data_IF_148307109727
#
_entry.id   IF_148307109727
#
_cell.length_a   1.000
_cell.length_b   1.000
_cell.length_c   1.000
_cell.angle_alpha   90.00
_cell.angle_beta   90.00
_cell.angle_gamma   90.00
#
_symmetry.space_group_name_H-M   'P 1'
#
loop_
_entity.id
_entity.type
_entity.pdbx_description
1 polymer ?
#
# COMPACT_ATOMS: atom_id res chain seq x y z
N UNK A 1 31.80 -10.25 -3.55
CA UNK A 1 31.27 -10.94 -2.59
C UNK A 1 31.75 -11.59 -1.37
N UNK A 2 31.83 -10.97 0.15
CA UNK A 2 32.22 -11.43 1.39
C UNK A 2 31.44 -10.78 1.98
N UNK A 3 30.80 -11.45 3.31
CA UNK A 3 30.23 -11.04 4.61
C UNK A 3 31.07 -11.21 5.05
N UNK A 4 31.83 -10.64 6.53
CA UNK A 4 32.43 -11.08 7.73
C UNK A 4 31.58 -10.64 8.98
N UNK A 5 31.65 -11.25 9.50
CA UNK A 5 30.87 -11.01 11.20
C UNK A 5 31.60 -11.40 12.54
N UNK A 6 32.15 -10.32 13.12
CA UNK A 6 32.57 -10.53 14.93
C UNK A 6 31.79 -9.86 15.71
N UNK A 7 31.39 -10.83 16.70
CA UNK A 7 30.77 -10.50 17.91
C UNK A 7 31.37 -9.89 18.92
N UNK A 8 31.10 -9.95 20.46
CA UNK A 8 31.53 -9.93 21.90
C UNK A 8 30.20 -9.95 22.77
N UNK A 9 29.66 -11.49 22.90
CA UNK A 9 29.51 -11.73 24.47
C UNK A 9 28.95 -11.12 25.57
N UNK A 10 27.89 -10.28 25.74
CA UNK A 10 27.49 -9.85 26.58
C UNK A 10 26.46 -9.35 26.37
N UNK A 11 25.35 -9.56 25.93
CA UNK A 11 23.47 -9.34 26.35
C UNK A 11 23.39 -7.90 26.82
N UNK A 12 23.03 -7.05 25.53
CA UNK A 12 21.57 -6.05 26.37
C UNK A 12 20.86 -6.20 24.99
N UNK A 13 20.79 -5.75 23.83
CA UNK A 13 19.81 -6.04 23.10
C UNK A 13 19.42 -7.26 22.51
N UNK A 14 18.96 -8.17 23.25
CA UNK A 14 18.66 -9.73 22.73
C UNK A 14 17.53 -9.77 22.44
N UNK A 15 16.84 -9.16 21.29
CA UNK A 15 15.88 -9.65 20.44
C UNK A 15 15.83 -9.32 19.28
N UNK A 16 16.43 -8.22 18.72
CA UNK A 16 16.86 -8.12 17.28
C UNK A 16 16.72 -9.08 16.36
N UNK A 17 16.28 -10.40 15.92
CA UNK A 17 16.50 -11.24 15.08
C UNK A 17 17.09 -10.62 13.77
N UNK A 18 18.24 -9.85 13.08
CA UNK A 18 18.05 -9.24 11.56
C UNK A 18 17.98 -10.69 10.73
N UNK A 19 16.86 -11.34 10.67
CA UNK A 19 16.10 -12.03 9.55
C UNK A 19 15.30 -11.03 9.50
N UNK A 20 14.92 -10.76 7.99
CA UNK A 20 14.02 -8.96 7.63
C UNK A 20 12.69 -9.32 8.49
N UNK A 21 12.48 -7.76 9.24
CA UNK A 21 11.52 -7.79 9.80
C UNK A 21 10.15 -8.48 9.27
N UNK A 22 9.57 -8.38 9.81
CA UNK A 22 7.99 -9.58 9.59
C UNK A 22 7.40 -8.25 8.75
N UNK A 23 7.54 -7.07 8.58
CA UNK A 23 6.92 -5.93 7.80
C UNK A 23 7.78 -5.43 6.35
N UNK A 24 8.96 -6.27 6.59
CA UNK A 24 10.09 -6.16 5.26
C UNK A 24 9.26 -7.58 4.19
N UNK A 25 8.78 -8.84 5.22
CA UNK A 25 8.31 -10.25 4.41
C UNK A 25 7.39 -9.37 3.79
N UNK A 26 6.35 -8.85 4.20
CA UNK A 26 5.11 -8.49 4.18
C UNK A 26 4.90 -7.66 2.85
N UNK A 27 5.91 -6.07 2.86
CA UNK A 27 6.25 -5.72 2.14
C UNK A 27 6.89 -6.16 0.88
N UNK A 28 7.91 -7.23 0.60
CA UNK A 28 8.05 -7.82 -0.36
C UNK A 28 6.55 -8.78 -1.03
N UNK A 29 6.13 -9.90 -0.26
CA UNK A 29 4.91 -9.80 -0.81
C UNK A 29 3.60 -8.95 -1.71
N UNK A 30 3.00 -7.74 -0.66
CA UNK A 30 2.67 -6.97 -1.20
C UNK A 30 3.33 -6.25 -2.80
N UNK A 31 4.70 -6.20 -2.98
CA UNK A 31 5.47 -5.75 -4.01
C UNK A 31 5.25 -6.52 -5.50
N UNK A 32 5.29 -8.05 -4.90
CA UNK A 32 5.33 -9.45 -5.72
C UNK A 32 3.62 -8.62 -6.79
N UNK A 33 2.59 -8.67 -5.63
CA UNK A 33 1.50 -8.59 -6.43
C UNK A 33 1.40 -7.26 -7.19
N UNK A 34 1.50 -6.07 -6.15
CA UNK A 34 1.61 -4.47 -6.90
C UNK A 34 2.23 -4.54 -8.29
N UNK A 35 3.31 -5.50 -8.65
CA UNK A 35 4.24 -5.48 -10.00
C UNK A 35 2.88 -6.08 -11.01
N UNK A 36 2.12 -7.06 -10.38
CA UNK A 36 1.56 -7.63 -11.60
C UNK A 36 -0.07 -6.98 -12.26
N UNK A 37 -0.19 -5.64 -10.91
CA UNK A 37 -1.09 -4.65 -11.29
C UNK A 37 -0.60 -3.41 -12.45
N UNK A 38 0.99 -3.15 -12.34
CA UNK A 38 1.67 -2.23 -12.77
C UNK A 38 2.04 -2.64 -14.15
N UNK A 39 2.18 -4.25 -14.65
CA UNK A 39 2.31 -4.90 -15.99
C UNK A 39 1.06 -4.55 -16.87
N UNK A 40 0.16 -4.88 -15.97
CA UNK A 40 -1.15 -4.64 -16.62
C UNK A 40 -1.73 -3.55 -16.94
N UNK A 41 -1.13 -2.50 -16.27
CA UNK A 41 -1.57 -1.13 -16.39
C UNK A 41 -0.91 -0.74 -17.15
N UNK A 42 0.63 -0.99 -17.53
CA UNK A 42 1.23 -0.50 -18.57
C UNK A 42 0.46 -1.16 -20.47
N UNK A 43 0.71 -2.39 -20.19
CA UNK A 43 -0.15 -2.68 -21.07
C UNK A 43 -1.19 -2.35 -21.83
N UNK A 44 -2.27 -2.04 -21.21
CA UNK A 44 -3.18 -1.40 -21.04
C UNK A 44 -3.24 -0.07 -21.81
N UNK A 45 -2.21 0.85 -21.15
CA UNK A 45 -2.33 2.47 -21.59
C UNK A 45 -1.39 2.47 -22.85
N UNK A 46 -0.66 1.35 -22.88
CA UNK A 46 0.06 1.34 -24.54
C UNK A 46 -0.80 1.32 -25.14
N UNK A 47 -1.62 0.26 -25.25
CA UNK A 47 -2.61 -0.07 -26.03
C UNK A 47 -4.04 0.85 -26.78
N UNK A 48 -4.00 1.89 -25.50
CA UNK A 48 -4.65 3.10 -25.01
C UNK A 48 -4.69 3.98 -25.81
N UNK A 49 -2.82 4.49 -25.92
CA UNK A 49 -2.48 5.41 -26.41
C UNK A 49 -2.37 5.27 -28.40
N UNK A 50 -2.12 3.60 -28.58
CA UNK A 50 -2.32 3.10 -29.98
C UNK A 50 -3.59 3.57 -30.38
N UNK A 51 -4.55 3.03 -29.98
CA UNK A 51 -6.17 3.08 -30.46
C UNK A 51 -6.05 4.83 -30.89
N UNK A 52 -5.91 5.58 -29.56
CA UNK A 52 -5.82 7.02 -29.82
C UNK A 52 -4.91 7.38 -31.10
N UNK A 53 -3.99 7.00 -31.13
CA UNK A 53 -3.26 7.53 -32.31
C UNK A 53 -4.07 7.15 -33.99
N UNK A 54 -4.38 5.75 -33.55
CA UNK A 54 -5.35 4.95 -35.03
C UNK A 54 -6.77 5.82 -35.14
N UNK A 55 -7.23 6.67 -33.88
CA UNK A 55 -8.27 7.61 -34.06
C UNK A 55 -9.48 6.57 -33.62
N UNK A 56 -9.60 5.04 -33.07
CA UNK A 56 -10.42 4.22 -33.04
C UNK A 56 -10.84 4.92 -31.38
N UNK A 57 -11.79 5.45 -31.22
CA UNK A 57 -12.09 6.08 -30.32
C UNK A 57 -12.81 5.13 -29.42
N UNK A 58 -13.70 4.31 -29.98
CA UNK A 58 -14.54 3.22 -29.37
C UNK A 58 -13.87 2.37 -28.13
N UNK A 59 -12.63 1.59 -29.46
CA UNK A 59 -11.69 0.65 -28.71
C UNK A 59 -10.92 1.69 -27.44
N UNK A 60 -10.40 3.05 -27.99
CA UNK A 60 -9.45 3.47 -26.71
C UNK A 60 -10.97 3.83 -25.48
N UNK A 61 -12.13 4.36 -25.19
CA UNK A 61 -12.47 4.45 -24.47
C UNK A 61 -13.08 2.90 -23.60
N UNK A 62 -12.88 1.38 -24.30
CA UNK A 62 -13.30 0.38 -23.56
C UNK A 62 -12.19 0.28 -22.78
N UNK A 63 -10.28 1.01 -23.38
CA UNK A 63 -9.13 0.69 -22.69
C UNK A 63 -9.60 1.07 -21.23
N UNK A 64 -9.82 2.39 -21.14
CA UNK A 64 -9.48 3.77 -20.51
C UNK A 64 -11.06 2.70 -19.37
N UNK A 65 -12.22 2.31 -19.77
CA UNK A 65 -12.29 1.60 -18.29
C UNK A 65 -12.20 0.23 -17.63
N UNK A 66 -11.28 -0.39 -18.78
CA UNK A 66 -10.73 -1.70 -18.03
C UNK A 66 -9.15 -0.74 -17.42
N UNK A 67 -8.72 0.10 -17.64
CA UNK A 67 -7.44 0.67 -16.59
C UNK A 67 -8.10 1.39 -15.32
N UNK A 68 -9.78 1.78 -15.09
CA UNK A 68 -10.37 2.04 -14.51
C UNK A 68 -10.84 1.17 -13.41
N UNK A 69 -11.42 -0.30 -14.01
CA UNK A 69 -11.08 -1.48 -13.52
C UNK A 69 -10.19 -2.02 -12.73
N UNK A 70 -8.76 -1.84 -13.23
CA UNK A 70 -7.59 -2.61 -12.80
C UNK A 70 -7.57 -1.54 -11.82
N UNK A 71 -7.61 0.02 -11.33
CA UNK A 71 -7.36 0.74 -10.41
C UNK A 71 -7.77 0.34 -9.35
N UNK A 72 -9.48 -0.18 -9.44
CA UNK A 72 -10.31 -0.30 -8.59
C UNK A 72 -10.14 -1.92 -7.86
N UNK A 73 -9.26 -2.89 -8.52
CA UNK A 73 -8.59 -4.01 -7.97
C UNK A 73 -7.47 -4.04 -7.25
N UNK A 74 -7.07 -3.22 -7.83
CA UNK A 74 -5.15 -2.75 -7.03
C UNK A 74 -5.88 -2.11 -5.67
N UNK A 75 -7.06 -1.29 -5.32
CA UNK A 75 -7.32 -0.23 -4.17
C UNK A 75 -7.72 -1.83 -2.93
N UNK A 76 -8.86 -2.27 -3.98
CA UNK A 76 -9.10 -3.47 -2.98
C UNK A 76 -8.14 -4.44 -2.65
N UNK A 77 -7.59 -4.59 -3.18
CA UNK A 77 -6.28 -5.65 -2.75
C UNK A 77 -5.37 -5.13 -1.99
N UNK A 78 -5.03 -3.79 -1.94
CA UNK A 78 -3.93 -2.96 -0.92
C UNK A 78 -5.30 -2.91 0.54
N UNK A 79 -6.04 -2.10 0.60
CA UNK A 79 -6.94 -2.16 1.81
C UNK A 79 -7.19 -3.40 2.46
N UNK A 80 -7.25 -4.47 1.74
CA UNK A 80 -7.55 -5.74 2.27
C UNK A 80 -6.49 -6.14 2.70
N UNK A 81 -5.03 -5.84 2.34
CA UNK A 81 -3.86 -6.71 2.62
C UNK A 81 -3.48 -5.68 4.35
N UNK A 82 -3.87 -4.91 3.93
CA UNK A 82 -3.65 -3.73 5.08
C UNK A 82 -4.69 -4.55 6.22
N UNK A 83 -6.23 -4.00 6.03
CA UNK A 83 -6.71 -4.79 6.88
C UNK A 83 -6.04 -5.87 7.64
N UNK A 84 -5.80 -6.99 6.90
CA UNK A 84 -5.72 -8.17 7.20
C UNK A 84 -4.06 -8.20 8.16
N UNK A 85 -3.14 -7.46 8.07
CA UNK A 85 -2.15 -6.95 8.75
C UNK A 85 -2.42 -5.48 9.66
N UNK A 86 -3.45 -5.59 10.06
CA UNK A 86 -3.27 -4.38 11.15
C UNK A 86 -2.54 -4.32 12.45
N UNK A 87 -1.70 -5.45 12.83
CA UNK A 87 -1.03 -6.08 13.55
C UNK A 87 0.22 -5.16 13.39
N UNK A 88 0.93 -5.10 12.39
CA UNK A 88 2.36 -4.72 11.44
C UNK A 88 1.67 -3.19 10.99
N UNK A 89 3.40 -2.56 10.74
CA UNK A 89 3.19 -1.24 10.85
C UNK A 89 3.42 -1.01 9.09
N UNK A 90 3.14 -2.32 8.44
CA UNK A 90 3.31 -2.14 7.01
C UNK A 90 1.75 -1.71 6.86
N UNK A 91 0.48 -2.13 7.56
CA UNK A 91 -0.39 -2.27 7.15
C UNK A 91 -1.33 -0.12 7.19
N UNK A 92 -0.17 0.83 8.27
CA UNK A 92 -0.90 2.11 8.08
C UNK A 92 0.22 2.90 6.92
N UNK A 93 1.32 2.16 6.65
CA UNK A 93 2.42 2.66 5.47
C UNK A 93 1.22 2.63 4.44
N UNK A 94 0.92 1.31 4.00
CA UNK A 94 0.60 0.98 2.94
C UNK A 94 -0.58 1.76 2.72
N UNK A 95 -1.87 2.11 3.60
CA UNK A 95 -3.28 2.97 3.81
C UNK A 95 -2.69 4.24 2.98
N UNK A 96 -1.80 4.57 3.84
CA UNK A 96 -0.92 6.34 3.46
C UNK A 96 -0.54 5.89 2.02
N UNK A 97 0.24 5.35 1.70
CA UNK A 97 1.06 5.62 0.55
C UNK A 97 0.43 4.64 -0.99
N UNK A 98 -0.60 3.98 -0.58
CA UNK A 98 -1.21 3.08 -1.93
C UNK A 98 -2.82 3.39 -2.29
N UNK A 99 -3.60 4.19 -1.05
CA UNK A 99 -4.64 3.96 -0.98
C UNK A 99 -5.31 5.40 -0.46
N UNK A 100 -4.30 6.58 0.19
CA UNK A 100 -4.20 7.57 0.85
C UNK A 100 -5.70 8.19 0.35
N UNK A 101 -6.53 7.98 -0.81
CA UNK A 101 -7.66 8.77 -1.78
C UNK A 101 -9.13 8.11 -1.32
N UNK A 102 -8.71 6.69 -1.27
CA UNK A 102 -9.58 5.50 -0.55
C UNK A 102 -10.92 6.26 0.07
N UNK A 103 -11.73 5.51 0.29
CA UNK A 103 -12.79 5.74 1.11
C UNK A 103 -12.53 6.27 2.48
N UNK A 104 -13.00 6.86 3.39
CA UNK A 104 -12.56 7.73 4.54
C UNK A 104 -13.08 6.42 5.56
N UNK A 105 -13.99 5.99 5.63
CA UNK A 105 -14.84 4.94 6.64
C UNK A 105 -13.76 3.65 6.61
N UNK A 106 -14.02 3.83 5.12
CA UNK A 106 -12.70 2.40 4.54
C UNK A 106 -11.18 2.15 5.68
N UNK A 107 -10.50 3.72 5.92
CA UNK A 107 -9.52 3.96 5.72
C UNK A 107 -9.69 3.53 7.22
N UNK A 108 -10.86 4.29 8.13
CA UNK A 108 -11.03 4.18 9.72
C UNK A 108 -10.74 2.78 10.18
N UNK A 109 -11.17 1.65 9.62
CA UNK A 109 -11.62 0.61 9.56
C UNK A 109 -10.40 -0.23 9.57
N UNK A 110 -9.50 0.11 8.70
CA UNK A 110 -8.18 -0.47 9.20
C UNK A 110 -7.49 0.72 10.61
N UNK A 111 -7.76 1.64 10.47
CA UNK A 111 -7.14 2.04 11.94
C UNK A 111 -7.23 1.74 13.12
N UNK A 112 -8.81 1.51 13.09
CA UNK A 112 -9.80 0.87 15.08
C UNK A 112 -8.62 -0.63 14.85
N UNK A 113 -8.96 -1.09 14.21
CA UNK A 113 -7.92 -2.56 14.18
C UNK A 113 -6.67 -2.99 14.61
N UNK A 114 -5.90 -1.43 14.44
CA UNK A 114 -4.38 -1.76 14.77
C UNK A 114 -4.49 -1.76 16.25
N UNK A 115 -3.10 -2.52 16.18
CA UNK A 115 -2.94 -2.24 18.12
C UNK A 115 -2.35 -1.15 18.38
N UNK A 116 -2.07 -1.08 19.92
CA UNK A 116 -1.91 0.29 20.33
C UNK A 116 -0.01 0.30 19.91
N UNK A 117 0.79 -1.01 20.12
CA UNK A 117 1.98 -0.75 19.40
C UNK A 117 2.41 -0.28 17.93
N UNK A 118 1.77 -0.63 16.89
CA UNK A 118 1.39 0.04 15.56
C UNK A 118 0.64 1.75 15.57
N UNK A 119 -0.30 1.64 16.45
CA UNK A 119 -0.81 3.23 16.72
C UNK A 119 0.11 4.40 17.50
N UNK A 120 0.92 3.68 17.94
CA UNK A 120 1.96 4.73 18.43
C UNK A 120 3.62 4.52 17.29
N UNK A 121 3.23 4.05 16.48
CA UNK A 121 4.13 3.58 15.66
C UNK A 121 4.46 5.32 14.75
N UNK A 122 5.71 5.70 14.00
CA UNK A 122 5.70 6.48 13.30
C UNK A 122 4.86 6.32 12.37
N UNK A 123 4.52 5.02 11.70
CA UNK A 123 3.28 5.44 10.43
C UNK A 123 2.21 5.29 10.72
N UNK A 124 1.65 4.59 11.95
CA UNK A 124 0.55 4.64 12.58
C UNK A 124 -0.05 6.18 13.20
N UNK A 125 0.91 6.36 13.42
CA UNK A 125 1.03 8.24 14.19
C UNK A 125 0.46 8.99 12.59
N UNK A 126 1.00 8.80 11.84
CA UNK A 126 1.08 9.72 10.56
C UNK A 126 -0.25 9.67 10.09
N UNK A 127 -0.90 7.95 10.00
CA UNK A 127 -1.81 7.37 9.46
C UNK A 127 -2.87 8.30 10.25
N UNK A 128 -3.20 8.41 11.57
CA UNK A 128 -3.69 8.81 12.26
C UNK A 128 -4.43 10.28 12.58
N UNK A 129 -3.11 11.22 11.95
CA UNK A 129 -3.03 12.63 11.93
C UNK A 129 -3.30 12.54 10.06
N UNK A 130 -3.11 11.66 9.45
CA UNK A 130 -3.90 12.08 8.08
C UNK A 130 -5.44 11.91 8.31
N UNK A 131 -6.13 10.65 8.51
CA UNK A 131 -7.58 10.76 8.69
C UNK A 131 -7.79 12.18 9.70
N UNK A 132 -7.46 12.26 10.75
CA UNK A 132 -8.30 13.50 11.31
C UNK A 132 -8.06 14.92 10.57
N UNK A 133 -7.09 14.95 9.74
CA UNK A 133 -7.09 15.92 9.05
C UNK A 133 -8.28 16.18 7.59
N UNK A 134 -8.41 14.93 6.97
CA UNK A 134 -9.30 14.66 6.22
C UNK A 134 -10.49 14.42 6.42
N UNK A 135 -11.06 14.13 7.73
CA UNK A 135 -12.13 14.42 8.59
C UNK A 135 -12.27 15.76 8.65
N UNK A 136 -11.74 16.79 8.25
CA UNK A 136 -11.65 18.00 9.08
C UNK A 136 -12.29 18.82 7.91
N UNK A 137 -11.48 18.55 6.77
CA UNK A 137 -11.76 18.60 5.10
C UNK A 137 -12.84 18.24 4.33
N UNK A 138 -12.98 17.53 4.71
CA UNK A 138 -14.70 16.35 4.25
C UNK A 138 -16.12 17.06 5.16
N UNK A 139 -15.42 17.91 6.11
CA UNK A 139 -16.95 18.30 7.06
C UNK A 139 -16.71 19.93 6.61
N UNK A 140 -16.07 20.91 6.22
CA UNK A 140 -15.94 21.62 5.33
C UNK A 140 -16.05 22.05 4.02
N UNK A 141 -16.83 20.60 3.38
CA UNK A 141 -17.01 20.59 1.55
C UNK A 141 -18.89 20.37 1.64
#
# INVERSE_FOLDING_TARGET
GTIEINTLLKTFESSAKITGSKNQELLQEYQFYSRKFNEQNLELVKDMYQAQADGNTLRSDSLEQKIKNLLKRRYLYTINFAANNTNENIAPYLALTQVFDANLSLLDSIAVKMTPEVQASKYGKEFLSFLEKRRESEREN
#
